data_IF_872343339005
#
_entry.id   IF_872343339005
#
_cell.length_a   1.000
_cell.length_b   1.000
_cell.length_c   1.000
_cell.angle_alpha   90.00
_cell.angle_beta   90.00
_cell.angle_gamma   90.00
#
_symmetry.space_group_name_H-M   'P 1'
#
loop_
_entity.id
_entity.type
_entity.pdbx_description
1 polymer ?
#
# COMPACT_ATOMS: atom_id res chain seq x y z
N UNK A 1 37.03 -25.08 12.07
CA UNK A 1 35.76 -24.77 12.27
C UNK A 1 34.96 -23.66 13.06
N UNK A 2 36.36 -22.54 13.73
CA UNK A 2 35.94 -21.79 14.20
C UNK A 2 35.81 -20.17 13.26
N UNK A 3 36.47 -19.94 11.83
CA UNK A 3 36.79 -18.93 11.10
C UNK A 3 35.46 -18.85 10.78
N UNK A 4 34.59 -19.55 10.01
CA UNK A 4 33.14 -20.08 9.36
C UNK A 4 32.33 -18.49 10.57
N UNK A 5 32.01 -18.99 11.70
CA UNK A 5 30.89 -18.22 12.99
C UNK A 5 31.26 -16.84 12.49
N UNK A 6 32.93 -16.73 12.35
CA UNK A 6 33.06 -14.85 13.03
C UNK A 6 32.97 -14.27 11.28
N UNK A 7 32.71 -15.32 9.89
CA UNK A 7 32.73 -14.60 8.77
C UNK A 7 30.71 -14.04 8.52
N UNK A 8 30.21 -15.29 9.16
CA UNK A 8 28.88 -15.06 8.96
C UNK A 8 28.33 -13.52 10.05
N UNK A 9 29.15 -13.89 11.44
CA UNK A 9 28.84 -12.42 11.96
C UNK A 9 29.22 -11.22 12.00
N UNK A 10 30.22 -10.74 10.37
CA UNK A 10 30.02 -10.02 9.96
C UNK A 10 29.37 -9.26 9.60
N UNK A 11 28.85 -10.02 8.23
CA UNK A 11 27.28 -10.15 7.25
C UNK A 11 26.43 -9.87 8.17
N UNK A 12 25.86 -8.53 8.77
CA UNK A 12 24.87 -8.51 9.34
C UNK A 12 23.44 -8.82 7.92
N UNK A 13 22.70 -9.90 8.07
CA UNK A 13 21.75 -10.08 7.00
C UNK A 13 20.62 -9.41 6.31
N UNK A 14 20.59 -8.13 7.10
CA UNK A 14 20.49 -6.85 6.82
C UNK A 14 20.88 -6.43 5.57
N UNK A 15 21.83 -5.78 4.99
CA UNK A 15 22.89 -5.49 3.94
C UNK A 15 22.56 -6.24 2.75
N UNK A 16 22.41 -7.61 2.96
CA UNK A 16 21.75 -8.71 1.74
C UNK A 16 20.60 -8.29 1.69
N UNK A 17 19.55 -8.38 1.98
CA UNK A 17 18.21 -7.71 1.63
C UNK A 17 18.19 -6.71 1.08
N UNK A 18 18.88 -5.85 1.77
CA UNK A 18 18.91 -4.25 1.03
C UNK A 18 19.33 -4.32 -0.08
N UNK A 19 20.33 -5.05 -0.46
CA UNK A 19 21.20 -4.89 -1.74
C UNK A 19 20.29 -6.15 -3.25
N UNK A 20 19.84 -6.77 -2.68
CA UNK A 20 18.74 -7.72 -3.01
C UNK A 20 17.25 -6.69 -3.93
N UNK A 21 17.20 -5.74 -2.77
CA UNK A 21 15.59 -4.96 -2.86
C UNK A 21 15.99 -4.10 -3.99
N UNK A 22 17.44 -3.58 -3.78
CA UNK A 22 17.97 -2.37 -4.65
C UNK A 22 17.68 -3.00 -6.40
N UNK A 23 18.52 -4.08 -5.77
CA UNK A 23 18.74 -4.81 -7.86
C UNK A 23 17.58 -5.24 -8.11
N UNK A 24 16.52 -5.65 -7.32
CA UNK A 24 15.01 -6.07 -7.94
C UNK A 24 14.37 -4.82 -8.33
N UNK A 25 14.48 -3.60 -7.25
CA UNK A 25 13.85 -1.85 -8.09
C UNK A 25 14.65 -1.86 -9.18
N UNK A 26 16.02 -1.97 -9.61
CA UNK A 26 16.47 -1.59 -11.04
C UNK A 26 16.18 -2.57 -12.08
N UNK A 27 15.83 -3.84 -11.88
CA UNK A 27 15.29 -5.01 -12.77
C UNK A 27 13.95 -4.88 -12.96
N UNK A 28 12.91 -3.53 -11.86
CA UNK A 28 12.05 -3.73 -12.30
C UNK A 28 11.51 -2.16 -12.51
N UNK A 29 12.91 -1.35 -13.16
CA UNK A 29 12.70 -0.33 -13.79
C UNK A 29 12.97 1.05 -12.84
N UNK A 30 12.53 0.83 -11.51
CA UNK A 30 12.83 2.01 -9.91
C UNK A 30 14.18 2.13 -10.55
N UNK A 31 14.46 3.43 -11.17
CA UNK A 31 16.02 3.71 -11.19
C UNK A 31 16.65 4.35 -9.44
N UNK A 32 17.62 3.87 -9.47
CA UNK A 32 18.51 3.88 -7.64
C UNK A 32 19.65 4.57 -8.08
N UNK A 33 20.49 5.32 -7.47
CA UNK A 33 21.93 5.27 -7.31
C UNK A 33 22.88 4.45 -6.58
N UNK A 34 23.28 3.66 -7.16
CA UNK A 34 24.44 2.80 -6.87
C UNK A 34 25.48 3.05 -6.94
N UNK A 35 26.30 3.99 -7.46
CA UNK A 35 27.51 4.65 -7.91
C UNK A 35 27.96 6.17 -7.80
N UNK A 36 28.79 5.81 -7.36
CA UNK A 36 29.54 7.38 -7.46
C UNK A 36 29.83 8.16 -8.64
N UNK A 37 30.08 6.86 -9.80
CA UNK A 37 30.51 7.32 -10.66
C UNK A 37 29.21 8.22 -11.45
N UNK A 38 29.39 9.15 -12.15
CA UNK A 38 28.03 10.16 -13.12
C UNK A 38 27.55 9.59 -14.16
N UNK A 39 28.93 8.60 -14.97
CA UNK A 39 28.36 8.34 -16.40
C UNK A 39 27.93 6.99 -15.87
N UNK A 40 28.35 6.17 -15.02
CA UNK A 40 26.96 4.94 -14.70
C UNK A 40 26.14 5.34 -14.34
N UNK A 41 25.53 6.24 -13.73
CA UNK A 41 24.39 6.32 -13.00
C UNK A 41 23.51 7.36 -14.11
N UNK A 42 24.09 7.76 -15.00
CA UNK A 42 23.48 8.22 -16.28
C UNK A 42 23.09 6.88 -17.27
N UNK A 43 24.02 6.12 -17.49
CA UNK A 43 23.31 4.91 -18.53
C UNK A 43 22.41 3.91 -17.52
N UNK A 44 22.39 4.00 -16.16
CA UNK A 44 21.61 2.91 -15.40
C UNK A 44 20.21 3.78 -15.79
N UNK A 45 19.97 5.32 -15.40
CA UNK A 45 18.98 5.92 -15.70
C UNK A 45 18.06 6.24 -16.76
N UNK A 46 19.01 6.14 -17.67
CA UNK A 46 18.47 6.11 -19.44
C UNK A 46 18.57 4.80 -19.86
N UNK A 47 18.84 3.54 -19.16
CA UNK A 47 17.93 2.01 -19.12
C UNK A 47 16.68 2.62 -18.77
N UNK A 48 16.49 2.55 -17.39
CA UNK A 48 15.40 2.69 -16.47
C UNK A 48 14.16 3.27 -16.94
N UNK A 49 14.62 4.39 -17.70
CA UNK A 49 13.76 5.03 -18.13
C UNK A 49 13.12 4.92 -19.88
N UNK A 50 14.00 4.52 -20.36
CA UNK A 50 14.17 3.39 -21.57
C UNK A 50 12.65 2.48 -21.72
N UNK A 51 12.98 1.42 -20.30
CA UNK A 51 12.45 0.74 -20.38
C UNK A 51 10.95 0.70 -19.86
N UNK A 52 10.76 1.08 -18.77
CA UNK A 52 9.66 1.77 -18.07
C UNK A 52 8.37 2.61 -19.33
N UNK A 53 9.39 3.18 -20.23
CA UNK A 53 8.53 3.76 -21.03
C UNK A 53 7.91 2.85 -22.42
N UNK A 54 8.88 1.88 -22.70
CA UNK A 54 8.38 1.04 -23.84
C UNK A 54 7.56 -0.01 -23.45
N UNK A 55 7.45 -0.26 -21.72
CA UNK A 55 6.60 -1.10 -21.21
C UNK A 55 5.00 -0.66 -21.62
N UNK A 56 5.37 0.93 -20.77
CA UNK A 56 4.09 1.80 -20.77
C UNK A 56 3.46 2.14 -22.19
N UNK A 57 4.54 2.50 -23.21
CA UNK A 57 3.77 2.34 -24.21
C UNK A 57 2.96 1.64 -24.88
N UNK A 58 3.86 -0.11 -24.78
CA UNK A 58 3.44 -0.82 -25.06
C UNK A 58 1.88 -1.47 -25.02
N UNK A 59 1.47 -1.34 -23.29
CA UNK A 59 0.52 -1.56 -22.88
C UNK A 59 -0.95 -0.75 -23.03
N UNK A 60 -0.27 0.76 -23.31
CA UNK A 60 -1.21 1.73 -24.02
C UNK A 60 -1.69 1.49 -25.02
N UNK A 61 -0.74 1.43 -25.93
CA UNK A 61 -0.82 0.95 -27.24
C UNK A 61 -1.92 -0.47 -27.65
N UNK A 62 -1.83 -1.64 -27.30
CA UNK A 62 -2.93 -2.30 -26.68
C UNK A 62 -4.26 -2.09 -26.53
N UNK A 63 -4.39 -1.53 -25.62
CA UNK A 63 -5.67 -0.75 -24.70
C UNK A 63 -6.25 0.19 -25.50
N UNK A 64 -5.32 1.06 -26.54
CA UNK A 64 -5.95 1.87 -27.79
C UNK A 64 -6.53 1.50 -29.00
N UNK A 65 -5.80 0.13 -29.36
CA UNK A 65 -6.10 -0.83 -30.39
C UNK A 65 -7.63 -1.78 -30.30
N UNK A 66 -7.69 -1.75 -28.93
CA UNK A 66 -9.22 -2.64 -28.53
C UNK A 66 -10.16 -1.95 -28.18
N UNK A 67 -9.89 -0.38 -27.85
CA UNK A 67 -10.78 0.35 -26.96
C UNK A 67 -11.61 -0.46 -25.64
N UNK A 68 -10.40 -1.01 -24.88
CA UNK A 68 -11.27 -1.81 -24.16
C UNK A 68 -9.82 -1.44 -22.67
N UNK A 69 -10.44 -0.67 -22.10
CA UNK A 69 -10.33 0.06 -20.58
C UNK A 69 -10.23 -0.71 -19.34
N UNK A 70 -9.14 -1.83 -19.01
CA UNK A 70 -9.57 -2.73 -18.01
C UNK A 70 -9.26 -2.37 -16.67
N UNK A 71 -9.03 -3.00 -15.31
CA UNK A 71 -9.48 -3.34 -14.32
C UNK A 71 -7.67 -2.74 -14.14
N UNK A 72 -6.56 -3.29 -14.79
CA UNK A 72 -5.13 -3.62 -14.99
C UNK A 72 -4.50 -1.84 -15.43
N UNK A 73 -5.77 -1.32 -16.39
CA UNK A 73 -5.39 0.23 -16.77
C UNK A 73 -4.81 0.89 -15.73
N UNK A 74 -5.62 0.79 -14.62
CA UNK A 74 -5.23 1.63 -13.37
C UNK A 74 -4.03 1.36 -12.76
N UNK A 75 -3.76 0.32 -12.83
CA UNK A 75 -2.14 -0.17 -11.83
C UNK A 75 -1.23 -0.06 -13.00
N UNK A 76 -1.50 0.07 -14.29
CA UNK A 76 -0.30 0.88 -15.52
C UNK A 76 -0.71 2.04 -15.28
N UNK A 77 -1.20 2.81 -15.02
CA UNK A 77 -1.29 4.52 -14.70
C UNK A 77 -0.62 4.33 -13.12
N UNK A 78 -1.07 3.90 -12.54
CA UNK A 78 0.31 3.99 -11.11
C UNK A 78 1.36 3.78 -11.30
N UNK A 79 1.73 2.65 -12.26
CA UNK A 79 3.04 2.60 -12.32
C UNK A 79 4.16 3.83 -13.75
N UNK A 80 2.86 4.06 -14.25
CA UNK A 80 3.48 5.14 -15.13
C UNK A 80 4.13 6.43 -14.09
N UNK A 81 2.59 6.92 -13.22
CA UNK A 81 2.96 7.82 -12.23
C UNK A 81 3.91 8.46 -11.32
N UNK A 82 4.20 6.57 -10.52
CA UNK A 82 5.83 6.01 -10.28
C UNK A 82 6.60 6.32 -10.62
N UNK A 83 6.71 6.26 -12.24
CA UNK A 83 7.88 6.06 -12.62
C UNK A 83 8.11 7.81 -13.00
N UNK A 84 7.41 8.24 -13.34
CA UNK A 84 7.05 9.97 -13.58
C UNK A 84 7.76 10.69 -11.84
N UNK A 85 7.28 10.33 -11.01
CA UNK A 85 7.53 10.99 -9.88
C UNK A 85 9.12 10.31 -9.32
N UNK A 86 9.37 9.23 -9.44
CA UNK A 86 10.93 8.44 -9.35
C UNK A 86 11.76 9.52 -10.72
N UNK A 87 11.84 9.60 -12.00
CA UNK A 87 12.45 10.56 -12.74
C UNK A 87 12.87 11.63 -12.18
N UNK A 88 11.46 12.33 -11.70
CA UNK A 88 11.41 13.74 -11.35
C UNK A 88 12.11 13.99 -9.89
N UNK A 89 11.95 13.16 -8.82
CA UNK A 89 12.52 13.06 -7.91
C UNK A 89 13.84 12.96 -7.49
N UNK A 90 14.34 11.67 -8.50
CA UNK A 90 15.75 11.04 -8.44
C UNK A 90 15.44 10.19 -6.74
N UNK A 91 16.49 9.01 -6.81
CA UNK A 91 15.99 8.10 -6.02
C UNK A 91 17.26 8.21 -4.92
N UNK A 92 17.98 8.77 -4.66
CA UNK A 92 19.07 8.78 -4.11
C UNK A 92 19.05 8.95 -2.40
N UNK A 93 17.47 9.49 -2.37
CA UNK A 93 17.30 9.60 -1.20
C UNK A 93 16.95 8.82 0.20
N UNK A 94 16.87 7.54 -0.18
CA UNK A 94 16.84 6.09 0.30
C UNK A 94 17.83 6.02 1.09
N UNK A 95 19.04 6.05 -0.11
CA UNK A 95 20.59 5.81 0.25
C UNK A 95 21.36 6.44 1.72
N UNK A 96 20.77 7.95 0.94
CA UNK A 96 21.40 8.70 2.21
C UNK A 96 20.15 9.04 3.09
N UNK A 97 19.23 8.69 3.09
CA UNK A 97 18.55 8.46 4.62
C UNK A 97 18.95 6.71 5.41
N UNK A 98 19.13 6.18 4.68
CA UNK A 98 19.98 4.73 5.29
C UNK A 98 21.36 5.39 6.04
N UNK A 99 22.07 5.84 5.32
CA UNK A 99 23.41 6.73 5.63
C UNK A 99 23.33 7.24 6.74
N UNK A 100 22.65 8.33 7.05
CA UNK A 100 22.28 9.34 7.71
C UNK A 100 21.79 8.71 9.03
N UNK A 101 20.56 7.60 9.04
CA UNK A 101 20.00 7.08 10.70
C UNK A 101 21.49 6.04 10.69
N UNK A 102 22.41 5.33 9.89
CA UNK A 102 23.77 4.37 10.74
C UNK A 102 24.37 6.04 11.46
N UNK A 103 24.98 6.73 10.77
CA UNK A 103 25.47 8.25 10.88
C UNK A 103 24.88 8.27 12.70
N UNK A 104 23.60 8.57 12.31
CA UNK A 104 23.24 8.67 13.92
C UNK A 104 23.12 8.13 14.63
N UNK A 105 22.63 6.65 15.07
CA UNK A 105 22.80 5.15 15.55
C UNK A 105 24.12 4.98 15.99
N UNK A 106 25.34 5.27 15.63
CA UNK A 106 26.69 5.87 16.05
C UNK A 106 27.24 6.60 16.91
N UNK A 107 26.39 7.90 16.69
CA UNK A 107 26.40 8.83 17.43
C UNK A 107 26.31 8.67 18.63
N UNK A 108 24.69 8.13 19.44
CA UNK A 108 23.95 7.56 20.14
C UNK A 108 24.48 6.46 20.87
N UNK A 109 25.54 5.65 20.08
CA UNK A 109 26.14 4.62 20.93
C UNK A 109 25.27 3.78 20.61
N UNK A 110 24.08 3.20 20.15
CA UNK A 110 23.05 2.30 19.57
C UNK A 110 24.11 1.18 18.57
N UNK A 111 24.20 -0.19 19.58
CA UNK A 111 24.89 -1.50 18.41
C UNK A 111 24.24 -1.53 17.56
N UNK A 112 24.74 -1.85 16.40
CA UNK A 112 24.15 -2.62 15.05
C UNK A 112 22.84 -2.80 15.22
N UNK A 113 21.56 -2.18 14.81
CA UNK A 113 20.19 -3.11 14.83
C UNK A 113 19.83 -2.97 13.43
N UNK A 114 19.23 -4.41 13.58
CA UNK A 114 18.63 -4.78 12.11
C UNK A 114 17.73 -3.77 11.51
N UNK A 115 17.55 -3.61 10.37
CA UNK A 115 16.67 -2.68 9.78
C UNK A 115 15.37 -3.34 9.57
N UNK A 116 15.12 -4.71 9.48
CA UNK A 116 14.65 -5.75 9.19
C UNK A 116 13.69 -6.42 10.43
N UNK A 117 12.49 -5.98 10.72
CA UNK A 117 11.85 -6.55 12.27
C UNK A 117 11.50 -8.04 11.23
N UNK A 118 11.28 -9.21 12.42
CA UNK A 118 10.52 -10.43 11.26
C UNK A 118 9.21 -10.01 10.94
N UNK A 119 8.40 -9.39 11.54
CA UNK A 119 7.19 -8.77 10.86
C UNK A 119 6.56 -8.41 9.56
N UNK A 120 8.43 -7.37 9.31
CA UNK A 120 8.28 -7.14 8.06
C UNK A 120 8.85 -8.13 6.97
N UNK A 121 9.39 -8.94 7.41
CA UNK A 121 10.16 -10.08 6.45
C UNK A 121 8.79 -11.02 6.12
N UNK A 122 7.82 -11.13 7.29
CA UNK A 122 6.41 -12.20 7.23
C UNK A 122 6.00 -11.45 6.25
N UNK A 123 5.60 -9.79 5.94
CA UNK A 123 5.09 -9.26 5.57
C UNK A 123 5.35 -9.48 3.77
N UNK A 124 6.43 -9.32 3.78
CA UNK A 124 7.05 -9.07 2.23
C UNK A 124 6.94 -10.45 1.73
N UNK A 125 7.38 -11.31 2.85
CA UNK A 125 6.72 -12.88 1.77
C UNK A 125 5.82 -13.23 1.36
N UNK A 126 4.62 -13.26 2.67
CA UNK A 126 3.82 -13.24 2.72
C UNK A 126 3.14 -12.20 1.13
N UNK A 127 3.23 -10.99 0.65
CA UNK A 127 3.07 -10.69 -0.37
C UNK A 127 3.59 -11.28 -1.66
N UNK A 128 5.00 -11.99 -1.32
CA UNK A 128 5.78 -12.33 -2.86
C UNK A 128 4.61 -13.69 -3.17
N UNK A 129 4.71 -13.98 -2.26
CA UNK A 129 3.74 -15.36 -2.44
C UNK A 129 2.39 -15.25 -2.85
N UNK A 130 1.21 -14.40 -2.19
CA UNK A 130 -0.20 -14.20 -2.62
C UNK A 130 0.28 -13.93 -3.98
N UNK A 131 1.02 -12.68 -5.01
CA UNK A 131 0.85 -11.93 -6.14
C UNK A 131 1.65 -13.14 -7.09
N UNK A 132 2.57 -14.29 -6.26
CA UNK A 132 3.30 -15.34 -7.28
C UNK A 132 1.54 -16.59 -7.21
N UNK A 133 1.44 -16.46 -6.59
CA UNK A 133 -0.05 -17.56 -6.56
C UNK A 133 -1.32 -17.17 -7.60
N UNK A 134 -1.41 -15.50 -7.41
CA UNK A 134 -2.34 -14.58 -8.51
C UNK A 134 -2.07 -14.79 -9.87
N UNK A 135 -0.38 -14.66 -10.24
CA UNK A 135 -0.13 -15.11 -11.07
C UNK A 135 0.21 -15.73 -12.23
N UNK A 136 0.18 -17.32 -11.03
CA UNK A 136 0.44 -18.34 -12.01
C UNK A 136 -0.65 -19.08 -11.67
N UNK A 137 -2.11 -18.40 -11.06
CA UNK A 137 -3.12 -18.77 -11.57
C UNK A 137 -4.34 -18.14 -12.73
N UNK A 138 -3.84 -16.92 -12.85
CA UNK A 138 -4.38 -15.65 -13.74
C UNK A 138 -3.57 -16.73 -15.32
N UNK A 139 -2.01 -17.11 -15.69
CA UNK A 139 -1.53 -17.92 -17.13
C UNK A 139 -2.30 -18.98 -17.01
N UNK A 140 -2.61 -19.38 -16.53
CA UNK A 140 -3.34 -20.88 -15.93
C UNK A 140 -4.50 -20.94 -17.15
N UNK A 141 -5.29 -19.94 -16.51
CA UNK A 141 -6.93 -19.63 -16.77
C UNK A 141 -7.53 -19.15 -17.70
N UNK A 142 -6.36 -17.84 -18.31
CA UNK A 142 -6.56 -17.27 -19.24
C UNK A 142 -5.15 -17.20 -20.31
N UNK A 143 -5.50 -17.47 -21.70
CA UNK A 143 -4.86 -17.96 -22.51
C UNK A 143 -4.75 -16.48 -23.64
N UNK A 144 -5.04 -15.37 -23.03
CA UNK A 144 -4.45 -14.21 -23.27
C UNK A 144 -3.34 -14.14 -23.47
N UNK A 145 -3.34 -13.28 -24.86
CA UNK A 145 -2.13 -12.73 -25.17
C UNK A 145 -0.78 -12.72 -23.84
N UNK A 146 0.05 -13.61 -23.88
CA UNK A 146 0.74 -13.61 -22.81
C UNK A 146 2.21 -12.77 -22.59
N UNK A 147 1.76 -11.69 -23.48
CA UNK A 147 2.74 -10.40 -23.66
C UNK A 147 1.96 -9.28 -22.84
N UNK A 148 0.75 -9.11 -22.62
CA UNK A 148 -0.24 -8.40 -22.48
C UNK A 148 0.05 -8.87 -20.64
N UNK A 149 -0.39 -9.57 -20.21
CA UNK A 149 0.14 -10.66 -18.71
C UNK A 149 1.01 -10.34 -18.18
N UNK A 150 2.21 -10.60 -19.13
CA UNK A 150 3.88 -9.91 -18.49
C UNK A 150 3.58 -8.68 -18.54
N UNK A 151 3.14 -7.76 -18.87
CA UNK A 151 3.55 -6.34 -18.62
C UNK A 151 2.78 -5.73 -17.57
N UNK A 152 1.61 -6.38 -17.44
CA UNK A 152 0.85 -6.09 -16.14
C UNK A 152 1.51 -6.94 -15.30
N UNK A 153 1.69 -7.77 -15.12
CA UNK A 153 2.88 -8.68 -14.01
C UNK A 153 4.16 -8.02 -13.35
N UNK A 154 4.59 -7.09 -14.48
CA UNK A 154 5.87 -6.44 -14.81
C UNK A 154 5.65 -4.67 -14.06
N UNK A 155 4.34 -4.30 -14.43
CA UNK A 155 3.95 -2.98 -13.88
C UNK A 155 3.68 -3.42 -12.18
N UNK A 156 2.90 -4.01 -11.91
CA UNK A 156 2.74 -4.92 -10.58
C UNK A 156 3.65 -5.42 -9.85
N UNK A 157 4.71 -6.15 -10.01
CA UNK A 157 5.82 -6.22 -9.08
C UNK A 157 6.85 -4.81 -8.92
N UNK A 158 6.50 -4.21 -10.33
CA UNK A 158 7.27 -2.70 -9.95
C UNK A 158 6.98 -1.85 -8.54
N UNK A 159 5.59 -1.94 -8.64
CA UNK A 159 4.96 -0.78 -7.82
C UNK A 159 4.60 -1.72 -6.42
N UNK A 160 4.76 -2.78 -6.13
CA UNK A 160 4.36 -4.05 -4.95
C UNK A 160 6.30 -3.95 -4.22
N UNK A 161 7.43 -3.61 -5.20
CA UNK A 161 8.95 -2.98 -4.67
C UNK A 161 8.69 -2.11 -3.84
N UNK A 162 8.03 -0.74 -4.84
CA UNK A 162 8.05 0.45 -3.86
C UNK A 162 7.21 0.70 -2.49
N UNK A 163 6.16 -0.06 -2.88
CA UNK A 163 5.31 -0.09 -1.31
C UNK A 163 6.33 -1.13 -0.28
N UNK A 164 6.72 -1.89 -0.45
CA UNK A 164 8.14 -2.80 0.38
C UNK A 164 9.03 -1.63 1.10
N UNK A 165 9.46 -0.94 0.02
CA UNK A 165 10.31 0.10 0.35
C UNK A 165 9.48 0.73 1.33
N UNK A 166 8.23 1.35 1.10
CA UNK A 166 7.91 2.05 2.12
C UNK A 166 7.47 2.12 3.39
N UNK A 167 7.51 0.88 3.59
CA UNK A 167 6.90 -0.50 4.58
C UNK A 167 8.30 -0.05 5.33
N UNK A 168 9.50 -0.35 4.66
CA UNK A 168 10.77 -0.70 5.26
C UNK A 168 11.33 0.78 5.72
N UNK A 169 10.92 2.03 5.02
CA UNK A 169 11.41 3.36 5.64
C UNK A 169 10.49 3.47 6.71
N UNK A 170 9.38 3.32 7.09
CA UNK A 170 8.49 3.57 7.75
C UNK A 170 9.20 2.23 9.28
N UNK A 171 9.22 1.16 8.73
CA UNK A 171 9.63 0.03 9.35
C UNK A 171 10.88 0.50 10.16
N UNK A 172 11.79 1.19 9.64
CA UNK A 172 13.42 1.37 10.55
C UNK A 172 12.96 2.59 11.49
N UNK A 173 12.29 3.63 11.06
CA UNK A 173 11.71 4.53 11.68
C UNK A 173 10.94 4.23 13.13
N UNK A 174 10.39 3.24 13.21
CA UNK A 174 9.90 2.73 14.04
C UNK A 174 10.13 2.09 14.85
N UNK A 175 11.25 1.21 14.24
CA UNK A 175 12.30 0.12 15.08
C UNK A 175 13.01 1.79 16.28
N UNK A 176 13.95 2.78 15.74
CA UNK A 176 14.50 3.16 16.08
C UNK A 176 14.00 4.52 17.26
N UNK A 177 12.66 4.53 16.83
CA UNK A 177 11.32 5.49 17.74
C UNK A 177 11.32 4.55 19.01
N UNK A 178 11.15 3.61 19.13
CA UNK A 178 10.91 2.47 19.92
C UNK A 178 12.38 2.56 21.01
N UNK A 179 13.36 2.15 20.17
CA UNK A 179 15.18 2.30 21.24
C UNK A 179 15.24 3.43 21.60
N UNK A 180 14.96 4.55 21.13
CA UNK A 180 14.96 5.73 21.91
C UNK A 180 14.18 5.85 22.70
N UNK A 181 12.73 5.89 22.92
CA UNK A 181 11.75 5.43 24.04
C UNK A 181 12.12 4.82 25.38
N UNK A 182 12.99 3.43 24.93
CA UNK A 182 13.76 2.85 25.90
C UNK A 182 15.42 3.46 26.28
N UNK A 183 16.00 3.96 25.37
CA UNK A 183 16.77 4.79 26.25
C UNK A 183 16.44 6.38 26.79
N UNK A 184 15.76 6.90 26.71
CA UNK A 184 14.92 7.70 27.99
C UNK A 184 14.21 7.05 29.12
N UNK A 185 13.32 6.00 28.82
CA UNK A 185 13.14 4.82 29.82
C UNK A 185 14.24 4.43 30.93
N UNK A 186 15.86 4.22 30.51
CA UNK A 186 16.61 3.94 30.86
C UNK A 186 17.60 5.41 32.01
N UNK A 187 17.09 6.28 31.64
CA UNK A 187 17.50 7.58 32.30
C UNK A 187 16.85 7.54 33.51
N UNK A 188 17.66 7.22 34.82
CA UNK A 188 16.86 7.82 36.03
C UNK A 188 17.21 8.57 36.48
N UNK A 189 16.32 9.55 36.70
CA UNK A 189 16.32 11.05 37.79
C UNK A 189 16.30 10.62 39.20
N UNK A 190 17.37 11.08 39.86
CA UNK A 190 17.23 10.77 41.05
C UNK A 190 16.36 11.80 42.10
N UNK A 191 15.51 11.63 42.63
CA UNK A 191 14.41 12.54 43.42
C UNK A 191 15.41 13.40 44.38
N UNK A 192 16.55 12.64 45.10
CA UNK A 192 17.50 13.58 46.15
C UNK A 192 18.69 14.04 45.24
N UNK A 193 18.76 15.45 45.12
CA UNK A 193 19.64 16.32 45.15
C UNK A 193 21.32 16.18 45.20
N UNK A 194 21.64 15.41 45.92
CA UNK A 194 22.95 15.21 46.57
C UNK A 194 24.35 14.72 45.85
N UNK A 195 23.57 14.25 44.66
CA UNK A 195 24.84 14.24 43.27
C UNK A 195 25.13 15.11 42.17
N UNK A 196 25.30 16.77 42.46
CA UNK A 196 25.16 17.60 41.51
C UNK A 196 25.69 16.67 39.70
N UNK A 197 26.87 16.12 40.03
CA UNK A 197 27.58 15.47 38.91
C UNK A 197 26.60 14.06 37.85
N UNK A 198 26.02 13.82 38.55
CA UNK A 198 25.03 12.67 38.02
C UNK A 198 24.01 13.10 37.17
N UNK A 199 23.16 14.48 38.02
CA UNK A 199 22.36 15.61 37.16
C UNK A 199 23.20 15.65 36.00
N UNK A 200 24.45 16.44 35.73
CA UNK A 200 24.58 17.00 34.66
C UNK A 200 24.96 15.54 33.54
N UNK A 201 25.41 14.69 33.87
CA UNK A 201 25.52 13.36 33.21
C UNK A 201 24.41 13.07 32.09
N UNK A 202 23.10 13.18 33.45
CA UNK A 202 21.58 13.05 32.88
C UNK A 202 21.16 13.66 32.10
N UNK A 203 21.83 15.17 32.51
CA UNK A 203 20.92 16.12 31.46
C UNK A 203 21.34 16.01 30.21
N UNK A 204 22.83 15.55 30.14
CA UNK A 204 24.05 15.43 28.78
C UNK A 204 23.22 14.77 27.72
N UNK A 205 22.41 13.06 28.53
CA UNK A 205 22.05 12.25 27.98
C UNK A 205 20.65 12.36 26.87
N UNK A 206 20.06 13.12 28.48
CA UNK A 206 18.70 13.43 27.54
C UNK A 206 18.93 14.69 26.20
N UNK A 207 19.77 15.72 26.25
CA UNK A 207 20.25 16.39 24.98
C UNK A 207 20.64 15.27 23.97
N UNK A 208 21.37 14.42 23.97
CA UNK A 208 21.71 13.40 22.94
C UNK A 208 20.37 12.96 22.40
N UNK A 209 19.27 12.31 23.02
CA UNK A 209 18.57 11.88 22.71
C UNK A 209 17.88 12.72 22.05
N UNK A 210 17.04 13.87 22.48
CA UNK A 210 16.53 14.77 21.88
C UNK A 210 17.03 15.04 20.69
N UNK A 211 18.39 15.86 20.47
CA UNK A 211 19.33 15.48 18.99
C UNK A 211 18.70 14.66 17.91
N UNK A 212 19.16 13.49 18.47
CA UNK A 212 18.60 11.92 18.27
C UNK A 212 17.26 12.23 17.20
N UNK A 213 16.31 12.46 18.31
CA UNK A 213 14.83 12.43 17.65
C UNK A 213 14.77 13.79 16.71
N UNK A 214 15.39 14.80 16.69
CA UNK A 214 14.82 15.87 15.96
C UNK A 214 15.67 15.36 14.81
N UNK A 215 17.09 14.76 14.66
CA UNK A 215 17.74 14.32 13.13
C UNK A 215 16.67 13.09 12.89
N UNK A 216 16.08 12.59 13.59
CA UNK A 216 15.41 11.57 12.75
C UNK A 216 14.04 12.29 12.14
N UNK A 217 13.48 13.07 12.68
CA UNK A 217 11.95 14.06 12.52
C UNK A 217 12.32 14.33 11.42
N UNK A 218 14.04 15.17 10.88
CA UNK A 218 13.87 16.23 9.71
C UNK A 218 14.17 15.08 8.67
N UNK A 219 14.94 14.15 9.06
CA UNK A 219 15.12 12.88 8.14
C UNK A 219 14.12 12.36 7.47
N UNK A 220 13.14 12.30 8.70
CA UNK A 220 12.09 11.93 7.76
C UNK A 220 11.05 12.84 6.83
N UNK A 221 11.22 14.13 7.43
CA UNK A 221 10.82 15.43 6.72
C UNK A 221 11.43 15.47 5.01
N UNK A 222 12.61 15.01 5.07
CA UNK A 222 13.24 15.30 3.60
C UNK A 222 12.92 14.14 2.64
N UNK A 223 12.14 13.37 3.29
CA UNK A 223 11.85 11.81 2.39
C UNK A 223 10.49 12.16 2.19
N UNK A 224 9.90 12.66 3.01
CA UNK A 224 8.44 12.79 3.14
C UNK A 224 7.58 13.19 1.87
N UNK A 225 8.56 14.08 0.72
CA UNK A 225 7.71 14.19 0.00
C UNK A 225 7.78 13.54 -1.34
N UNK A 226 8.84 12.31 -1.21
CA UNK A 226 8.89 11.63 -2.12
C UNK A 226 8.01 10.39 -1.62
N UNK A 227 7.88 10.10 -0.55
CA UNK A 227 6.82 9.06 0.48
C UNK A 227 5.22 9.48 0.26
N UNK A 228 4.70 10.74 0.08
CA UNK A 228 3.59 11.76 -0.37
C UNK A 228 2.71 11.12 -1.46
N UNK A 229 4.31 11.16 -2.62
CA UNK A 229 3.53 11.29 -4.05
C UNK A 229 3.61 9.28 -4.26
N UNK A 230 3.96 8.66 -3.56
CA UNK A 230 3.88 6.92 -3.31
C UNK A 230 2.72 6.72 -2.50
N UNK A 231 2.26 7.07 -1.70
CA UNK A 231 1.13 7.21 -0.81
C UNK A 231 0.12 7.85 -1.51
N UNK A 232 0.04 8.67 -2.81
CA UNK A 232 -1.11 8.88 -3.14
C UNK A 232 -1.64 7.69 -4.16
N UNK A 233 -0.80 7.34 -4.60
CA UNK A 233 -0.41 6.23 -5.41
C UNK A 233 -1.27 5.17 -4.64
N UNK A 234 -0.95 4.38 -3.89
CA UNK A 234 -1.85 3.47 -2.87
C UNK A 234 -2.86 4.19 -2.42
N UNK A 235 -3.07 5.12 -2.46
CA UNK A 235 -4.74 5.73 -2.06
C UNK A 235 -5.53 5.69 -3.35
N UNK A 236 -4.81 5.77 -4.69
CA UNK A 236 -5.57 4.74 -5.98
C UNK A 236 -6.31 3.83 -6.01
N UNK A 237 -5.27 2.77 -5.90
CA UNK A 237 -5.53 1.75 -5.76
C UNK A 237 -6.79 1.23 -4.66
N UNK A 238 -6.57 1.83 -3.15
CA UNK A 238 -7.60 1.43 -2.42
C UNK A 238 -8.89 1.89 -3.39
N UNK A 239 -8.89 3.20 -3.55
CA UNK A 239 -10.06 3.78 -4.22
C UNK A 239 -10.41 2.81 -5.16
N UNK A 240 -9.85 2.46 -6.02
CA UNK A 240 -10.29 1.66 -7.41
C UNK A 240 -10.96 0.31 -6.59
N UNK A 241 -10.10 -0.38 -5.63
CA UNK A 241 -10.72 -1.72 -4.85
C UNK A 241 -11.81 -1.08 -4.57
N UNK A 242 -12.06 -0.35 -3.59
CA UNK A 242 -13.40 -0.22 -2.85
C UNK A 242 -14.57 0.21 -4.18
N UNK A 243 -14.13 0.78 -5.27
CA UNK A 243 -15.14 0.96 -6.50
C UNK A 243 -15.94 -0.64 -6.64
N UNK A 244 -14.65 -1.60 -7.23
CA UNK A 244 -14.49 -2.45 -7.67
C UNK A 244 -15.66 -3.18 -6.86
N UNK A 245 -15.57 -3.53 -5.54
CA UNK A 245 -16.30 -4.71 -4.17
C UNK A 245 -17.71 -3.54 -4.65
N UNK A 246 -17.93 -2.09 -4.56
CA UNK A 246 -19.25 -1.38 -4.61
C UNK A 246 -19.94 -1.91 -6.07
N UNK A 247 -19.54 -2.07 -7.35
CA UNK A 247 -20.15 -1.65 -8.24
C UNK A 247 -21.33 -2.42 -8.60
N UNK A 248 -21.11 -4.26 -8.38
CA UNK A 248 -22.67 -4.98 -7.92
C UNK A 248 -23.70 -4.36 -7.07
N UNK A 249 -23.22 -3.41 -5.83
CA UNK A 249 -24.15 -2.80 -4.85
C UNK A 249 -25.03 -1.73 -5.78
N UNK A 250 -23.73 -0.92 -6.24
CA UNK A 250 -24.68 0.27 -6.99
C UNK A 250 -25.63 -0.20 -8.17
N UNK A 251 -25.33 -1.28 -8.82
CA UNK A 251 -26.03 -1.76 -10.03
C UNK A 251 -27.42 -2.76 -9.57
N UNK A 252 -27.22 -2.80 -8.21
CA UNK A 252 -28.52 -4.19 -7.74
C UNK A 252 -29.38 -2.64 -7.08
N UNK A 253 -28.87 -1.61 -6.54
CA UNK A 253 -29.57 -0.53 -6.40
C UNK A 253 -30.52 0.32 -7.20
N UNK A 254 -29.79 0.49 -8.44
CA UNK A 254 -30.12 1.01 -9.88
C UNK A 254 -31.38 0.16 -10.49
N UNK A 255 -31.57 -1.22 -10.63
CA UNK A 255 -32.06 -1.82 -10.68
C UNK A 255 -33.37 -1.76 -9.82
N UNK A 256 -33.24 -2.11 -8.71
CA UNK A 256 -34.51 -1.83 -7.62
C UNK A 256 -35.31 -1.02 -7.59
N UNK A 257 -34.27 0.75 -8.04
CA UNK A 257 -34.67 2.04 -8.28
C UNK A 257 -36.18 1.88 -9.57
N UNK A 258 -35.78 1.17 -10.65
CA UNK A 258 -36.42 0.42 -11.63
C UNK A 258 -37.34 -0.01 -11.26
N UNK A 259 -37.39 -1.26 -11.10
CA UNK A 259 -38.38 -2.02 -10.45
C UNK A 259 -39.73 -1.03 -9.93
N UNK A 260 -39.18 -0.48 -8.75
CA UNK A 260 -39.51 0.72 -7.78
C UNK A 260 -40.88 1.89 -9.02
N UNK A 261 -40.33 2.11 -10.09
CA UNK A 261 -40.40 3.08 -11.07
C UNK A 261 -41.40 2.38 -12.05
N UNK A 262 -41.30 1.05 -11.63
CA UNK A 262 -42.43 -0.01 -12.66
C UNK A 262 -43.67 0.30 -12.10
N UNK A 263 -43.14 -0.30 -10.52
CA UNK A 263 -44.45 -0.54 -9.50
C UNK A 263 -45.50 1.25 -10.02
N UNK A 264 -44.53 2.23 -9.55
CA UNK A 264 -45.36 3.51 -9.72
C UNK A 264 -46.18 3.73 -11.15
N UNK A 265 -45.44 3.21 -11.94
CA UNK A 265 -46.01 3.61 -13.56
C UNK A 265 -47.45 2.46 -13.31
N UNK A 266 -47.38 1.29 -12.94
CA UNK A 266 -48.49 0.47 -12.85
C UNK A 266 -49.50 0.73 -12.00
N UNK A 267 -49.32 1.63 -11.00
CA UNK A 267 -50.26 1.86 -9.90
C UNK A 267 -50.83 2.91 -10.47
N UNK A 268 -50.03 3.90 -11.21
CA UNK A 268 -50.77 5.07 -11.90
C UNK A 268 -51.45 4.60 -13.08
N UNK A 269 -51.50 3.82 -13.89
CA UNK A 269 -52.00 3.38 -14.95
C UNK A 269 -53.57 2.80 -13.92
N UNK A 270 -53.65 2.17 -13.31
CA UNK A 270 -54.16 1.42 -12.32
C UNK A 270 -55.83 2.33 -12.10
N UNK A 271 -54.75 3.41 -11.54
CA UNK A 271 -55.76 4.52 -10.80
C UNK A 271 -56.81 5.27 -12.03
N UNK A 272 -55.74 5.42 -13.45
CA UNK A 272 -56.23 6.05 -14.48
C UNK A 272 -57.45 4.98 -15.68
N UNK A 273 -57.33 3.70 -15.31
CA UNK A 273 -58.35 2.43 -16.30
C UNK A 273 -59.49 2.73 -15.80
N UNK A 274 -60.27 2.43 -17.07
CA UNK A 274 -61.83 2.02 -16.39
C UNK A 274 -62.44 1.11 -16.66
N UNK A 275 -61.23 0.33 -17.55
CA UNK A 275 -61.95 -1.62 -17.91
C UNK A 275 -61.41 -2.34 -16.38
N UNK A 276 -63.05 -3.58 -16.34
CA UNK A 276 -62.34 -4.29 -15.40
C UNK A 276 -61.40 -5.60 -15.78
N UNK A 277 -61.06 -5.66 -16.74
CA UNK A 277 -60.26 -7.20 -16.97
C UNK A 277 -58.68 -6.32 -17.22
N UNK A 278 -58.46 -4.95 -17.57
CA UNK A 278 -57.76 -4.23 -17.29
C UNK A 278 -56.94 -4.38 -15.74
N UNK A 279 -58.08 -3.70 -14.90
CA UNK A 279 -57.58 -3.82 -13.67
C UNK A 279 -57.27 -5.08 -12.91
N UNK A 280 -57.66 -5.97 -12.89
CA UNK A 280 -57.88 -7.32 -12.86
C UNK A 280 -55.78 -7.34 -13.07
N UNK A 281 -56.07 -7.60 -13.77
CA UNK A 281 -54.61 -7.95 -14.38
C UNK A 281 -53.47 -6.76 -13.99
N UNK A 282 -53.33 -5.58 -13.50
CA UNK A 282 -52.43 -5.02 -13.04
C UNK A 282 -52.42 -5.15 -11.79
N UNK A 283 -53.80 -5.04 -10.91
CA UNK A 283 -53.58 -5.34 -9.47
C UNK A 283 -52.52 -7.00 -9.36
N UNK A 284 -52.53 -8.09 -9.88
CA UNK A 284 -52.66 -9.25 -10.11
C UNK A 284 -50.82 -8.86 -10.18
N UNK A 285 -50.55 -8.02 -11.77
CA UNK A 285 -49.21 -7.88 -11.61
C UNK A 285 -48.27 -7.24 -10.54
N UNK A 286 -49.11 -5.79 -9.93
CA UNK A 286 -48.61 -5.42 -8.65
C UNK A 286 -48.32 -6.06 -7.44
N UNK A 287 -49.08 -6.90 -7.40
CA UNK A 287 -49.00 -8.05 -6.29
C UNK A 287 -48.28 -8.92 -5.96
N UNK A 288 -47.90 -9.95 -7.61
CA UNK A 288 -47.00 -10.67 -7.53
C UNK A 288 -45.49 -9.35 -7.39
N UNK A 289 -45.46 -8.69 -7.86
CA UNK A 289 -44.18 -7.61 -7.70
C UNK A 289 -44.14 -7.42 -6.52
N UNK A 290 -44.83 -7.42 -5.23
CA UNK A 290 -44.77 -6.84 -3.99
C UNK A 290 -44.32 -8.04 -3.15
N UNK A 291 -44.94 -9.33 -3.47
CA UNK A 291 -44.63 -10.73 -3.03
C UNK A 291 -43.33 -10.96 -3.46
N UNK A 292 -42.70 -10.76 -4.45
CA UNK A 292 -41.27 -11.05 -4.80
C UNK A 292 -40.23 -10.31 -5.34
N UNK A 293 -40.11 -8.96 -3.83
CA UNK A 293 -39.25 -8.11 -4.37
C UNK A 293 -38.00 -8.49 -4.82
N UNK A 294 -37.33 -7.46 -5.45
CA UNK A 294 -35.89 -7.46 -5.84
C UNK A 294 -34.82 -7.74 -4.93
N UNK A 295 -34.44 -8.30 -4.50
CA UNK A 295 -33.36 -8.33 -3.73
C UNK A 295 -32.42 -9.38 -3.64
N UNK A 296 -30.94 -9.07 -3.74
CA UNK A 296 -29.94 -9.19 -4.12
C UNK A 296 -29.05 -9.36 -2.75
N UNK A 297 -28.65 -10.95 -2.36
CA UNK A 297 -28.40 -11.46 -1.10
C UNK A 297 -27.55 -11.97 -1.33
N UNK A 298 -26.10 -11.63 -1.05
CA UNK A 298 -25.15 -12.48 -0.99
C UNK A 298 -25.27 -13.30 0.22
N UNK A 299 -24.66 -14.68 -0.14
CA UNK A 299 -24.74 -15.57 0.74
C UNK A 299 -26.31 -15.99 2.00
N UNK A 300 -27.17 -15.10 1.30
CA UNK A 300 -28.45 -15.05 1.81
C UNK A 300 -28.05 -13.98 3.03
N UNK A 301 -26.57 -13.75 3.86
CA UNK A 301 -26.36 -12.83 4.87
C UNK A 301 -26.20 -11.34 4.96
N UNK A 302 -25.93 -11.38 3.15
CA UNK A 302 -25.50 -9.77 3.31
C UNK A 302 -26.48 -9.01 2.11
N UNK A 303 -27.60 -8.62 2.36
CA UNK A 303 -28.02 -7.60 1.21
C UNK A 303 -27.28 -6.78 0.22
N UNK A 304 -27.08 -6.72 -0.91
CA UNK A 304 -26.29 -5.86 -2.00
C UNK A 304 -27.02 -4.53 -1.80
N UNK A 305 -26.95 -3.83 -0.88
CA UNK A 305 -27.59 -1.97 -0.96
C UNK A 305 -26.51 -0.96 -0.93
N UNK A 306 -27.26 0.18 -1.04
CA UNK A 306 -26.07 1.25 -1.59
C UNK A 306 -25.16 1.81 -0.15
N UNK A 307 -25.76 0.97 1.29
CA UNK A 307 -24.90 1.48 2.27
C UNK A 307 -23.68 0.44 2.54
N UNK A 308 -23.56 -0.71 1.48
CA UNK A 308 -22.48 -1.92 1.88
C UNK A 308 -21.30 -1.17 1.45
N UNK A 309 -20.79 -0.20 0.64
CA UNK A 309 -19.39 0.78 0.76
C UNK A 309 -19.26 0.88 1.97
N UNK A 310 -20.30 1.71 2.87
CA UNK A 310 -19.95 2.59 4.07
C UNK A 310 -19.74 1.49 5.02
N UNK A 311 -20.69 0.47 5.05
CA UNK A 311 -20.46 -0.51 6.08
C UNK A 311 -18.56 -1.10 6.02
N UNK A 312 -18.26 -1.34 4.68
CA UNK A 312 -16.97 -2.17 4.64
C UNK A 312 -15.95 -0.98 5.31
N UNK A 313 -15.66 0.86 4.70
CA UNK A 313 -15.38 1.39 5.02
C UNK A 313 -15.29 1.70 6.46
N UNK A 314 -16.55 1.48 7.38
CA UNK A 314 -16.78 1.68 8.63
C UNK A 314 -15.89 0.67 9.48
N UNK A 315 -16.33 -1.05 8.42
CA UNK A 315 -15.58 -1.97 9.50
C UNK A 315 -13.80 -1.77 9.35
N UNK A 316 -12.96 -1.20 8.64
CA UNK A 316 -11.82 -1.18 7.97
C UNK A 316 -11.62 -0.13 9.27
N UNK A 317 -12.41 0.94 9.73
CA UNK A 317 -12.20 2.08 10.72
C UNK A 317 -11.98 1.02 11.63
N UNK A 318 -13.04 0.59 12.19
CA UNK A 318 -13.60 -0.03 13.18
C UNK A 318 -12.63 -0.52 13.74
N UNK A 319 -12.03 -1.35 12.92
CA UNK A 319 -10.84 -2.74 13.01
C UNK A 319 -9.29 -1.67 13.47
N UNK A 320 -9.22 -0.55 12.78
CA UNK A 320 -7.78 -0.06 13.02
C UNK A 320 -7.96 0.71 14.27
N UNK A 321 -8.93 1.17 14.67
CA UNK A 321 -9.58 1.67 15.79
C UNK A 321 -9.18 0.71 17.23
N UNK A 322 -9.81 -0.52 16.88
CA UNK A 322 -9.28 -1.37 17.67
C UNK A 322 -7.67 -1.73 18.02
N UNK A 323 -7.30 -2.41 16.49
CA UNK A 323 -6.17 -2.36 16.56
C UNK A 323 -5.14 -1.26 17.31
N UNK A 324 -5.13 -0.28 17.14
CA UNK A 324 -4.80 1.08 18.06
C UNK A 324 -4.77 0.79 19.30
N UNK A 325 -6.24 0.46 19.84
CA UNK A 325 -6.16 0.29 21.78
C UNK A 325 -5.43 -0.80 21.91
N UNK A 326 -5.91 -1.92 21.26
CA UNK A 326 -4.78 -3.22 21.72
C UNK A 326 -3.32 -3.02 21.67
N UNK A 327 -2.74 -2.16 20.45
CA UNK A 327 -1.56 -1.93 20.51
C UNK A 327 -1.06 -1.13 21.75
N UNK A 328 -2.40 -0.42 22.45
CA UNK A 328 -1.74 0.65 23.91
C UNK A 328 -1.69 -0.62 24.90
N UNK A 329 -2.69 -1.55 24.93
CA UNK A 329 -2.95 -2.48 26.22
C UNK A 329 -1.49 -3.44 26.41
N UNK A 330 -0.52 -3.42 25.72
CA UNK A 330 0.62 -3.58 26.16
C UNK A 330 1.31 -3.18 26.45
N UNK A 331 1.15 -3.28 28.17
CA UNK A 331 1.99 -3.01 29.22
C UNK A 331 2.29 -4.13 29.86
#
# INVERSE_FOLDING_TARGET
MYNFKHYIQKHTPSNWFLKLLVILRLLLTNYTDISESRAKCYILKFYCISIWFCISLFYFYDVFARNAFGIYSLCVVEYTLCGIANFIGGDDFFFKFIRIIEINDRIIGFKKMSFFTKYLCAITVSNVTIRLFISITHAIVDPRPQYLFATVTFALLSTDINHIFNILIFSIIQNRMKQLQLFFKSIYIPVNISGRNEVEINIKSIRKGLLYYNNLLDNLRSISKSLQVLLLGMMLEVMQSLIMISSPAIIANITNNHVNNIKRMLSSKLLQTSDESLVFELETTLQYMTLRPFQFTICRVVTLNIYLPFVVIGLCITYVVVGLQLSQIKI
#
